data_IF_688419627737
#
_entry.id   IF_688419627737
#
_cell.length_a   1.000
_cell.length_b   1.000
_cell.length_c   1.000
_cell.angle_alpha   90.00
_cell.angle_beta   90.00
_cell.angle_gamma   90.00
#
_symmetry.space_group_name_H-M   'P 1'
#
loop_
_entity.id
_entity.type
_entity.pdbx_description
1 polymer ?
#
# COMPACT_ATOMS: atom_id res chain seq x y z
N UNK A 1 -3.79 -6.33 8.66
CA UNK A 1 -2.90 -5.66 7.93
C UNK A 1 -1.50 -6.40 8.55
N UNK A 2 -1.27 -6.96 9.24
CA UNK A 2 -0.78 -6.68 10.64
C UNK A 2 0.65 -7.63 9.74
N UNK A 3 0.45 -8.55 9.34
CA UNK A 3 0.83 -10.19 8.63
C UNK A 3 1.85 -9.37 7.38
N UNK A 4 1.00 -8.45 6.45
CA UNK A 4 1.46 -8.28 4.87
C UNK A 4 2.47 -6.81 5.85
N UNK A 5 2.33 -6.16 6.94
CA UNK A 5 3.46 -4.92 7.55
C UNK A 5 4.62 -6.22 7.69
N UNK A 6 4.46 -7.18 8.38
CA UNK A 6 5.59 -8.24 8.94
C UNK A 6 6.60 -8.29 7.51
N UNK A 7 5.68 -8.69 6.96
CA UNK A 7 6.51 -9.53 5.96
C UNK A 7 7.51 -8.37 4.96
N UNK A 8 6.50 -6.80 4.69
CA UNK A 8 7.42 -5.79 3.85
C UNK A 8 8.15 -5.06 5.29
N UNK A 9 8.43 -5.39 6.36
CA UNK A 9 9.42 -5.16 7.41
C UNK A 9 10.57 -5.84 7.33
N UNK A 10 10.11 -7.28 7.07
CA UNK A 10 11.31 -8.38 6.71
C UNK A 10 12.00 -8.05 5.73
N UNK A 11 11.44 -7.45 4.37
CA UNK A 11 12.29 -7.01 3.45
C UNK A 11 12.54 -5.45 3.26
N UNK A 12 12.47 -4.79 4.04
CA UNK A 12 12.86 -3.54 4.52
C UNK A 12 14.49 -3.90 4.88
N UNK A 13 14.32 -4.55 6.41
CA UNK A 13 15.44 -5.02 7.17
C UNK A 13 16.21 -5.67 5.86
N UNK A 14 16.02 -6.07 4.74
CA UNK A 14 17.00 -6.96 4.40
C UNK A 14 17.30 -5.98 2.92
N UNK A 15 16.99 -5.10 2.66
CA UNK A 15 16.91 -4.23 1.50
C UNK A 15 17.71 -2.76 1.57
N UNK A 16 17.12 -2.50 3.10
CA UNK A 16 18.11 -1.29 3.30
C UNK A 16 18.13 0.13 2.10
N UNK A 17 16.43 0.30 2.15
CA UNK A 17 16.09 1.72 1.34
C UNK A 17 16.40 2.81 1.91
N UNK A 18 16.68 3.94 1.41
CA UNK A 18 17.33 5.50 1.67
C UNK A 18 16.20 6.15 0.92
N UNK A 19 16.02 7.37 1.84
CA UNK A 19 15.08 8.53 0.58
C UNK A 19 15.64 8.76 -0.69
N UNK A 20 17.48 8.70 -0.97
CA UNK A 20 17.83 8.59 -2.12
C UNK A 20 17.33 7.32 -2.95
N UNK A 21 17.50 6.70 -2.52
CA UNK A 21 16.95 5.12 -3.09
C UNK A 21 16.29 4.16 -2.69
N UNK A 22 14.63 4.66 -2.86
CA UNK A 22 13.57 4.13 -2.66
C UNK A 22 12.84 3.12 -2.86
N UNK A 23 12.62 1.98 -2.53
CA UNK A 23 11.83 0.92 -2.65
C UNK A 23 10.66 1.46 -2.95
N UNK A 24 10.17 -0.17 -3.57
CA UNK A 24 8.42 0.28 -4.16
C UNK A 24 7.82 -0.85 -3.65
N UNK A 25 6.67 -0.75 -2.48
CA UNK A 25 6.06 -1.54 -1.78
C UNK A 25 4.80 -1.54 -2.33
N UNK A 26 4.18 -2.70 -3.51
CA UNK A 26 3.06 -2.36 -4.32
C UNK A 26 2.29 -3.34 -3.62
N UNK A 27 0.77 -2.97 -3.13
CA UNK A 27 -0.19 -3.60 -2.32
C UNK A 27 -0.87 -3.78 -3.49
N UNK A 28 -1.74 -4.78 -4.05
CA UNK A 28 -2.63 -4.76 -4.73
C UNK A 28 -3.93 -5.53 -4.14
N UNK A 29 -5.18 -5.21 -5.07
CA UNK A 29 -6.39 -5.41 -4.15
C UNK A 29 -6.34 -6.92 -5.83
N UNK A 30 -5.70 -8.04 -6.04
CA UNK A 30 -5.89 -8.96 -6.20
C UNK A 30 -6.92 -9.70 -7.03
N UNK A 31 -8.20 -9.00 -6.17
CA UNK A 31 -9.52 -9.60 -6.43
C UNK A 31 -9.98 -8.10 -5.63
N UNK A 32 -11.17 -7.60 -5.77
CA UNK A 32 -11.50 -6.35 -5.71
C UNK A 32 -12.91 -7.37 -4.00
N UNK A 33 -12.48 -7.61 -3.04
CA UNK A 33 -13.34 -8.07 -2.41
C UNK A 33 -14.42 -6.82 -1.39
N UNK A 34 -13.65 -5.64 -0.94
CA UNK A 34 -15.05 -4.65 -0.64
C UNK A 34 -15.08 -3.56 -1.28
N UNK A 35 -15.81 -2.66 -0.39
CA UNK A 35 -15.74 -0.96 -0.82
C UNK A 35 -14.59 -0.84 -1.07
N UNK A 36 -14.45 0.52 -1.61
CA UNK A 36 -12.92 1.34 -2.10
C UNK A 36 -12.14 1.62 -0.70
N UNK A 37 -13.42 2.51 -0.19
CA UNK A 37 -13.10 3.01 1.35
C UNK A 37 -12.85 1.79 2.51
N UNK A 38 -12.73 0.81 2.54
CA UNK A 38 -12.52 -0.15 3.12
C UNK A 38 -10.72 -0.45 2.37
N UNK A 39 -10.39 -0.68 1.37
CA UNK A 39 -9.22 -0.34 0.95
C UNK A 39 -8.55 0.57 1.16
N UNK A 40 -9.24 1.72 0.74
CA UNK A 40 -8.25 2.92 1.43
C UNK A 40 -7.86 3.04 3.01
N UNK A 41 -8.82 2.69 3.93
CA UNK A 41 -8.45 2.42 5.06
C UNK A 41 -7.07 1.11 5.35
N UNK A 42 -7.18 0.39 4.68
CA UNK A 42 -5.93 -0.59 4.91
C UNK A 42 -4.93 0.03 4.47
N UNK A 43 -4.66 0.97 3.16
CA UNK A 43 -3.90 1.26 2.73
C UNK A 43 -2.99 2.58 3.71
N UNK A 44 -4.12 3.61 4.19
CA UNK A 44 -3.84 4.67 5.32
C UNK A 44 -3.71 4.38 6.43
N UNK A 45 -3.45 2.86 6.96
CA UNK A 45 -3.20 2.00 8.13
C UNK A 45 -1.85 1.52 7.61
N UNK A 46 -1.48 1.34 7.00
CA UNK A 46 0.02 0.66 6.28
C UNK A 46 0.65 1.94 5.56
N UNK A 47 0.42 2.64 5.84
CA UNK A 47 1.26 4.17 5.52
C UNK A 47 1.94 4.66 7.08
N UNK A 48 0.80 4.10 7.64
CA UNK A 48 0.93 5.04 9.75
C UNK A 48 2.01 3.90 10.30
N UNK A 49 1.86 2.92 9.78
CA UNK A 49 2.32 1.72 10.59
C UNK A 49 3.63 1.23 9.91
N UNK A 50 4.22 1.54 8.89
CA UNK A 50 5.30 0.97 7.81
C UNK A 50 6.46 1.63 8.42
N UNK A 51 7.03 1.35 8.82
CA UNK A 51 8.47 1.91 8.97
C UNK A 51 9.17 2.59 8.03
N UNK A 52 10.52 3.29 7.83
CA UNK A 52 11.04 4.16 6.87
C UNK A 52 10.12 4.76 5.73
N UNK A 53 9.29 5.24 6.29
CA UNK A 53 7.98 5.90 5.65
C UNK A 53 8.35 6.85 4.03
N UNK A 54 9.45 7.48 4.44
CA UNK A 54 9.87 8.41 3.33
C UNK A 54 10.72 7.73 2.23
N UNK A 55 11.55 6.90 2.81
CA UNK A 55 12.27 5.84 1.82
C UNK A 55 11.30 5.01 0.94
N UNK A 56 10.40 4.99 1.10
CA UNK A 56 9.10 4.00 0.24
C UNK A 56 8.30 4.97 -0.42
N UNK A 57 7.93 4.26 -1.84
CA UNK A 57 7.20 4.16 -2.60
C UNK A 57 6.08 3.27 -2.34
N UNK A 58 4.72 4.09 -2.15
CA UNK A 58 3.48 2.78 -2.25
C UNK A 58 2.58 2.80 -3.04
N UNK A 59 2.98 1.89 -4.15
CA UNK A 59 2.14 1.67 -5.61
C UNK A 59 1.09 0.67 -4.88
N UNK A 60 0.08 1.44 -5.44
CA UNK A 60 -1.19 0.82 -5.62
C UNK A 60 -1.72 -0.11 -6.79
N UNK A 61 -2.19 -1.38 -6.96
CA UNK A 61 -2.81 -2.51 -8.18
C UNK A 61 -3.96 -2.76 -7.50
N UNK A 62 -5.04 -2.02 -8.52
CA UNK A 62 -6.14 -1.74 -8.31
C UNK A 62 -6.80 -3.18 -9.08
N UNK A 63 -7.10 -4.33 -8.59
CA UNK A 63 -8.21 -5.05 -10.07
C UNK A 63 -9.62 -4.32 -10.00
N UNK A 64 -10.73 -4.74 -10.96
CA UNK A 64 -12.07 -4.01 -11.01
C UNK A 64 -12.95 -5.28 -11.20
N UNK A 65 -12.93 -6.26 -10.43
CA UNK A 65 -14.31 -7.00 -10.18
C UNK A 65 -15.52 -6.95 -9.35
N UNK A 66 -15.29 -5.24 -8.58
CA UNK A 66 -17.35 -5.04 -7.97
C UNK A 66 -17.13 -3.51 -8.92
N UNK A 67 -16.06 -3.73 -9.84
CA UNK A 67 -16.61 -2.08 -10.87
C UNK A 67 -16.05 -0.81 -9.86
N UNK A 68 -15.57 -0.84 -8.81
CA UNK A 68 -14.70 -0.07 -8.27
C UNK A 68 -13.20 0.61 -8.10
N UNK A 69 -12.31 -0.23 -9.05
CA UNK A 69 -10.88 0.09 -8.91
C UNK A 69 -10.32 1.61 -8.94
N UNK A 70 -11.28 2.24 -9.98
CA UNK A 70 -10.96 3.95 -10.09
C UNK A 70 -11.41 4.56 -9.22
N UNK A 71 -12.51 4.54 -7.87
CA UNK A 71 -12.32 4.76 -6.70
C UNK A 71 -11.36 4.27 -5.36
N UNK A 72 -11.08 2.99 -5.47
CA UNK A 72 -10.11 2.14 -4.83
C UNK A 72 -8.90 3.08 -5.38
N UNK A 73 -8.49 3.01 -6.09
CA UNK A 73 -7.04 3.93 -6.36
C UNK A 73 -7.15 5.70 -6.03
N UNK A 74 -8.08 6.03 -6.16
CA UNK A 74 -7.90 7.91 -6.38
C UNK A 74 -8.27 7.87 -4.35
N UNK A 75 -9.07 7.09 -3.74
CA UNK A 75 -9.27 6.76 -2.00
C UNK A 75 -7.98 6.32 -1.40
N UNK A 76 -7.53 5.64 -2.46
CA UNK A 76 -5.77 4.91 -1.70
C UNK A 76 -4.97 6.14 -1.82
N UNK A 77 -4.58 6.78 -3.11
CA UNK A 77 -4.23 8.23 -3.28
C UNK A 77 -4.14 9.21 -2.30
N UNK A 78 -5.48 9.28 -1.79
CA UNK A 78 -5.94 10.22 -0.87
C UNK A 78 -5.34 9.41 1.06
N UNK A 79 -5.53 8.47 1.21
CA UNK A 79 -5.25 7.44 1.71
C UNK A 79 -3.25 7.57 1.91
N UNK A 80 -2.70 8.32 1.12
CA UNK A 80 -1.11 8.12 1.36
C UNK A 80 -0.18 7.40 0.22
N UNK A 81 -1.12 6.79 -0.77
CA UNK A 81 -0.41 5.61 -1.59
C UNK A 81 0.66 6.98 -2.76
N UNK A 82 1.42 6.30 -3.14
CA UNK A 82 2.17 7.76 -3.88
C UNK A 82 3.43 6.82 -4.57
#
# INVERSE_FOLDING_TARGET
>A
MDYALEICEAVIDVWKPTPQKKVIINLPSTVEMATPNVYADQIEWFCKNISCRDSIILSLHTHNDRGTCTAASELGLLAGAR
#
